data_IF_955626360448
#
_entry.id   IF_955626360448
#
_cell.length_a   1.000
_cell.length_b   1.000
_cell.length_c   1.000
_cell.angle_alpha   90.00
_cell.angle_beta   90.00
_cell.angle_gamma   90.00
#
_symmetry.space_group_name_H-M   'P 1'
#
loop_
_entity.id
_entity.type
_entity.pdbx_description
1 polymer ?
#
# COMPACT_ATOMS: atom_id res chain seq x y z
N UNK A 1 4.11 11.34 -2.01
CA UNK A 1 4.79 11.61 -0.18
C UNK A 1 5.31 9.74 -0.35
N UNK A 2 4.08 8.60 -0.42
CA UNK A 2 4.95 7.42 0.18
C UNK A 2 5.93 6.92 -1.09
N UNK A 3 5.79 7.36 -2.36
CA UNK A 3 6.73 6.80 -3.34
C UNK A 3 8.53 7.25 -2.63
N UNK A 4 8.94 8.50 -1.73
CA UNK A 4 9.71 9.04 -1.70
C UNK A 4 9.83 8.31 -0.79
N UNK A 5 9.17 8.19 0.36
CA UNK A 5 9.50 7.03 1.54
C UNK A 5 9.91 5.66 1.51
N UNK A 6 9.73 5.28 0.69
CA UNK A 6 10.28 3.91 0.19
C UNK A 6 11.42 4.12 -0.37
N UNK A 7 11.64 5.07 -1.35
CA UNK A 7 13.74 5.60 -1.88
C UNK A 7 14.33 6.03 -0.52
N UNK A 8 14.00 6.20 0.32
CA UNK A 8 14.36 6.32 1.56
C UNK A 8 14.59 5.98 2.08
N UNK A 9 13.68 4.53 2.48
CA UNK A 9 14.10 3.41 3.38
C UNK A 9 15.06 2.29 2.59
N UNK A 10 15.12 2.33 1.39
CA UNK A 10 15.32 1.33 0.09
C UNK A 10 14.60 0.14 -0.05
N UNK A 11 13.34 0.56 0.55
CA UNK A 11 12.55 -0.57 0.16
C UNK A 11 12.33 -1.13 -1.24
N UNK A 12 12.45 -2.20 -1.46
CA UNK A 12 11.89 -2.86 -2.88
C UNK A 12 10.26 -3.29 -3.12
N UNK A 13 9.24 -2.65 -2.76
CA UNK A 13 8.15 -2.70 -2.81
C UNK A 13 7.29 -2.42 -4.02
N UNK A 14 6.33 -3.11 -5.05
CA UNK A 14 5.99 -3.26 -6.08
C UNK A 14 4.42 -2.05 -5.79
N UNK A 15 5.09 -0.74 -7.11
CA UNK A 15 3.90 -0.30 -6.89
C UNK A 15 2.87 -0.24 -8.11
N UNK A 16 1.71 -0.18 -7.88
CA UNK A 16 0.53 -0.70 -8.67
C UNK A 16 -0.26 0.70 -9.07
N UNK A 17 0.06 1.40 -10.29
CA UNK A 17 -1.42 2.04 -10.17
C UNK A 17 -2.77 2.40 -11.03
N UNK A 18 -3.34 2.16 -9.57
CA UNK A 18 -4.57 2.07 -9.96
C UNK A 18 -5.53 3.12 -10.85
N UNK A 19 -4.51 4.37 -10.74
CA UNK A 19 -5.36 5.48 -11.63
C UNK A 19 -5.53 5.31 -13.18
N UNK A 20 -4.71 4.17 -13.68
CA UNK A 20 -4.35 3.81 -15.24
C UNK A 20 -4.86 2.62 -15.56
N UNK A 21 -4.35 1.60 -14.83
CA UNK A 21 -5.08 0.21 -14.91
C UNK A 21 -6.27 -0.29 -13.88
N UNK A 22 -7.28 -0.72 -14.51
CA UNK A 22 -8.74 -1.25 -14.22
C UNK A 22 -8.31 -1.95 -13.48
N UNK A 23 -7.84 -3.05 -14.01
CA UNK A 23 -7.47 -4.14 -12.92
C UNK A 23 -7.24 -4.08 -11.43
N UNK A 24 -6.03 -3.26 -11.34
CA UNK A 24 -5.66 -2.97 -9.71
C UNK A 24 -6.98 -2.21 -9.46
N UNK A 25 -7.30 -1.12 -9.97
CA UNK A 25 -8.48 -0.57 -9.48
C UNK A 25 -9.83 -1.22 -8.96
N UNK A 26 -9.85 -2.40 -9.64
CA UNK A 26 -11.04 -3.37 -9.42
C UNK A 26 -10.66 -4.22 -7.86
N UNK A 27 -9.24 -5.10 -8.10
CA UNK A 27 -8.90 -5.16 -7.39
C UNK A 27 -8.74 -4.43 -5.87
N UNK A 28 -8.16 -2.85 -5.67
CA UNK A 28 -8.45 -1.78 -4.50
C UNK A 28 -10.00 -1.89 -4.27
N UNK A 29 -10.75 -1.76 -5.09
CA UNK A 29 -12.10 -1.65 -4.72
C UNK A 29 -13.04 -3.39 -3.85
N UNK A 30 -12.99 -3.86 -4.44
CA UNK A 30 -13.17 -5.48 -4.08
C UNK A 30 -12.34 -5.38 -2.75
N UNK A 31 -11.02 -5.37 -2.49
CA UNK A 31 -10.40 -6.41 -1.58
C UNK A 31 -10.62 -4.81 -0.60
N UNK A 32 -10.23 -3.75 -1.24
CA UNK A 32 -10.51 -2.69 0.06
C UNK A 32 -11.79 -1.54 0.41
N UNK A 33 -12.88 -2.27 -0.71
CA UNK A 33 -13.98 -1.43 -0.64
C UNK A 33 -13.88 0.04 -1.05
N UNK A 34 -12.94 0.48 -0.93
CA UNK A 34 -12.82 2.14 -1.23
C UNK A 34 -11.53 2.32 -2.30
N UNK A 35 -12.20 3.17 -3.13
CA UNK A 35 -10.90 3.76 -4.21
C UNK A 35 -10.43 4.95 -3.66
N UNK A 36 -9.60 4.75 -3.04
CA UNK A 36 -8.33 5.75 -2.42
C UNK A 36 -7.16 5.72 -2.51
N UNK A 37 -6.40 6.71 -2.92
CA UNK A 37 -4.67 6.86 -3.30
C UNK A 37 -4.67 7.89 -2.11
N UNK A 38 -2.96 7.52 -1.59
CA UNK A 38 -2.53 6.11 -1.39
C UNK A 38 -2.82 5.52 -0.52
N UNK A 39 -2.47 4.04 -0.66
CA UNK A 39 -3.33 2.62 -0.03
C UNK A 39 -2.35 1.92 -0.08
N UNK A 40 -1.93 1.12 1.05
CA UNK A 40 -0.85 0.08 0.97
C UNK A 40 -1.69 -1.48 1.53
N UNK A 41 -1.56 -2.58 0.41
CA UNK A 41 -2.03 -3.60 0.66
C UNK A 41 -1.09 -4.35 1.54
N UNK A 42 -1.43 -4.96 2.68
CA UNK A 42 -0.27 -5.51 3.79
C UNK A 42 -1.38 -7.29 3.67
N UNK A 43 -0.22 -8.12 3.10
CA UNK A 43 -0.47 -9.22 3.09
C UNK A 43 -0.34 -9.80 4.34
N UNK A 44 -1.32 -10.87 5.50
CA UNK A 44 -0.80 -11.70 6.68
C UNK A 44 -0.64 -12.74 6.51
N UNK A 45 0.09 -13.26 7.35
CA UNK A 45 0.07 -14.57 7.37
C UNK A 45 -0.75 -15.63 7.40
N UNK A 46 -2.05 -14.97 8.01
CA UNK A 46 -3.08 -15.76 8.15
C UNK A 46 -3.73 -15.69 6.60
N UNK A 47 -3.37 -15.37 5.60
CA UNK A 47 -3.79 -15.23 4.29
C UNK A 47 -4.92 -13.82 4.05
N UNK A 48 -4.78 -13.05 4.86
CA UNK A 48 -6.09 -11.77 4.88
C UNK A 48 -5.39 -11.09 4.37
N UNK A 49 -5.95 -9.93 3.33
CA UNK A 49 -5.49 -9.27 2.74
C UNK A 49 -5.79 -7.50 3.84
N UNK A 50 -4.92 -7.04 4.29
CA UNK A 50 -5.10 -5.55 4.94
C UNK A 50 -4.88 -4.67 4.15
N UNK A 51 -5.59 -3.66 3.97
CA UNK A 51 -5.72 -2.36 3.54
C UNK A 51 -5.45 -1.43 4.69
N UNK A 52 -4.28 -0.72 4.02
CA UNK A 52 -4.44 1.13 4.93
C UNK A 52 -4.40 1.97 3.98
N UNK A 53 -4.80 3.20 4.45
CA UNK A 53 -5.13 4.24 3.46
C UNK A 53 -4.66 5.27 4.50
N UNK A 54 -4.41 6.63 4.02
CA UNK A 54 -3.62 7.92 4.19
C UNK A 54 -2.03 7.51 4.00
N UNK A 55 -1.68 8.68 3.79
CA UNK A 55 0.08 9.09 3.47
C UNK A 55 0.75 8.63 4.72
N UNK A 56 0.45 9.32 5.63
CA UNK A 56 0.88 9.75 7.12
C UNK A 56 1.08 7.63 7.92
N UNK A 57 0.44 7.58 8.33
CA UNK A 57 0.39 5.93 8.53
C UNK A 57 0.74 5.31 7.90
N UNK A 58 0.34 4.90 6.72
CA UNK A 58 1.44 3.90 5.45
C UNK A 58 2.48 4.46 5.58
N UNK A 59 3.84 5.56 5.60
CA UNK A 59 4.97 5.46 5.65
C UNK A 59 5.00 5.15 7.91
N UNK A 60 4.16 5.52 8.53
CA UNK A 60 4.56 4.91 9.98
C UNK A 60 4.73 3.73 9.69
N UNK A 61 3.84 3.00 9.70
CA UNK A 61 3.72 1.60 9.29
C UNK A 61 5.31 0.93 8.51
N UNK A 62 5.42 1.73 7.31
CA UNK A 62 6.48 1.24 6.62
C UNK A 62 7.99 0.97 7.42
N UNK A 63 8.33 2.39 7.85
CA UNK A 63 9.22 2.23 9.06
C UNK A 63 9.21 1.28 10.20
N UNK A 64 8.35 1.53 10.79
CA UNK A 64 7.64 0.34 11.85
C UNK A 64 8.52 -0.85 11.66
N UNK A 65 7.57 -1.23 10.45
CA UNK A 65 7.39 -3.19 10.59
C UNK A 65 8.73 -3.27 9.48
N UNK A 66 9.37 -2.61 9.05
CA UNK A 66 9.85 -3.12 7.78
C UNK A 66 11.71 -2.87 7.97
N UNK A 67 12.27 -1.75 9.21
CA UNK A 67 13.29 -1.48 9.20
C UNK A 67 13.74 -1.70 10.47
N UNK A 68 12.62 -2.94 11.06
CA UNK A 68 13.40 -3.50 12.53
C UNK A 68 14.34 -4.75 11.67
#
# INVERSE_FOLDING_TARGET
MVRVALWWLGLNISLKEVMFDANNANELTAGGGKFQVPCLRIETADGKARWMYESIDIIGYLKTELTT
#
